data_IF_179025214138
#
_entry.id   IF_179025214138
#
_cell.length_a   1.000
_cell.length_b   1.000
_cell.length_c   1.000
_cell.angle_alpha   90.00
_cell.angle_beta   90.00
_cell.angle_gamma   90.00
#
_symmetry.space_group_name_H-M   'P 1'
#
loop_
_entity.id
_entity.type
_entity.pdbx_description
1 polymer ?
#
# COMPACT_ATOMS: atom_id res chain seq x y z
N UNK A 1 -7.66 -10.57 -28.52
CA UNK A 1 -7.96 -10.67 -27.07
C UNK A 1 -6.90 -9.66 -26.00
N UNK A 2 -5.75 -9.42 -26.55
CA UNK A 2 -4.94 -8.49 -25.35
C UNK A 2 -5.68 -7.49 -25.66
N UNK A 3 -6.65 -6.34 -26.11
CA UNK A 3 -7.11 -5.12 -25.89
C UNK A 3 -8.20 -5.18 -25.08
N UNK A 4 -9.29 -6.36 -24.87
CA UNK A 4 -9.94 -6.54 -23.84
C UNK A 4 -9.97 -6.68 -22.64
N UNK A 5 -8.63 -7.80 -22.29
CA UNK A 5 -8.02 -7.52 -21.05
C UNK A 5 -7.20 -6.37 -20.69
N UNK A 6 -6.99 -5.17 -21.44
CA UNK A 6 -6.37 -4.27 -20.91
C UNK A 6 -8.15 -2.72 -20.86
N UNK A 7 -8.45 -3.11 -21.09
CA UNK A 7 -9.73 -2.44 -21.08
C UNK A 7 -10.31 -2.92 -19.50
N UNK A 8 -10.52 -3.84 -19.60
CA UNK A 8 -11.17 -4.61 -18.25
C UNK A 8 -10.35 -4.06 -16.82
N UNK A 9 -8.85 -4.71 -16.98
CA UNK A 9 -7.92 -3.58 -16.09
C UNK A 9 -7.90 -2.44 -15.29
N UNK A 10 -8.33 -1.38 -16.69
CA UNK A 10 -8.40 -0.17 -16.26
C UNK A 10 -9.86 0.21 -15.58
N UNK A 11 -10.67 -0.43 -15.95
CA UNK A 11 -11.90 -0.69 -15.43
C UNK A 11 -12.02 -0.91 -13.68
N UNK A 12 -11.60 -2.17 -13.42
CA UNK A 12 -11.10 -2.32 -12.18
C UNK A 12 -10.45 -1.47 -11.38
N UNK A 13 -9.21 -0.95 -12.01
CA UNK A 13 -8.49 0.01 -10.91
C UNK A 13 -9.26 1.28 -11.22
N UNK A 14 -10.17 1.99 -12.01
CA UNK A 14 -11.21 2.97 -11.79
C UNK A 14 -12.18 2.43 -10.47
N UNK A 15 -12.95 1.72 -10.74
CA UNK A 15 -13.53 1.18 -9.92
C UNK A 15 -13.15 1.51 -8.19
N UNK A 16 -11.85 0.40 -8.62
CA UNK A 16 -10.98 0.69 -6.18
C UNK A 16 -10.57 1.95 -6.13
N UNK A 17 -9.99 2.84 -7.33
CA UNK A 17 -9.81 4.46 -6.99
C UNK A 17 -11.18 5.35 -6.78
N UNK A 18 -12.25 4.51 -7.04
CA UNK A 18 -13.90 5.45 -6.73
C UNK A 18 -14.12 4.86 -5.70
N UNK A 19 -13.99 3.52 -4.93
CA UNK A 19 -14.53 2.92 -3.85
C UNK A 19 -13.57 4.27 -2.42
N UNK A 20 -12.36 4.42 -2.79
CA UNK A 20 -11.67 4.74 -1.92
C UNK A 20 -12.07 6.64 -1.28
N UNK A 21 -13.02 6.86 -2.08
CA UNK A 21 -13.30 8.00 -1.98
C UNK A 21 -14.15 8.11 -0.55
N UNK A 22 -14.73 7.40 0.23
CA UNK A 22 -14.97 7.65 1.61
C UNK A 22 -14.02 8.45 2.61
N UNK A 23 -14.10 9.55 2.09
CA UNK A 23 -13.12 10.14 3.09
C UNK A 23 -12.87 10.47 4.66
N UNK A 24 -11.92 10.07 5.46
CA UNK A 24 -11.33 9.89 7.00
C UNK A 24 -11.03 11.45 6.92
N UNK A 25 -12.39 11.95 7.43
CA UNK A 25 -12.33 13.54 8.00
C UNK A 25 -11.79 12.90 9.74
N UNK A 26 -10.99 12.97 9.85
CA UNK A 26 -10.11 12.97 11.04
C UNK A 26 -9.70 14.61 11.42
N UNK A 27 -10.12 15.35 12.00
CA UNK A 27 -9.07 16.44 11.86
C UNK A 27 -7.75 16.99 12.59
N UNK A 28 -7.35 15.76 12.99
CA UNK A 28 -6.11 15.52 12.70
C UNK A 28 -5.32 15.33 11.27
N UNK A 29 -4.92 16.52 10.70
CA UNK A 29 -4.05 16.79 9.49
C UNK A 29 -2.43 15.87 9.98
N UNK A 30 -2.72 14.82 9.44
CA UNK A 30 -1.88 13.90 8.76
C UNK A 30 -1.06 14.53 7.58
N UNK A 31 0.10 14.48 7.87
CA UNK A 31 0.80 15.18 6.78
C UNK A 31 1.45 13.99 5.95
N UNK A 32 1.07 13.97 4.58
CA UNK A 32 2.17 13.13 3.80
C UNK A 32 3.33 13.44 3.39
N UNK A 33 3.93 13.09 3.20
CA UNK A 33 5.66 13.09 2.77
C UNK A 33 5.83 12.43 1.78
N UNK A 34 5.42 11.41 1.23
CA UNK A 34 5.98 10.72 0.09
C UNK A 34 4.88 10.23 -0.41
N UNK A 35 4.95 10.36 -1.81
CA UNK A 35 3.96 9.33 -2.73
C UNK A 35 5.02 8.95 -4.16
N UNK A 36 5.08 7.45 -4.22
CA UNK A 36 5.72 7.06 -4.97
C UNK A 36 4.97 5.56 -5.69
N UNK A 37 4.99 5.07 -7.05
CA UNK A 37 4.73 3.92 -7.09
C UNK A 37 5.56 2.95 -7.08
N UNK A 38 5.01 1.77 -6.75
CA UNK A 38 6.01 0.05 -7.47
C UNK A 38 5.16 -0.73 -8.28
N UNK A 39 6.50 -1.80 -8.60
CA UNK A 39 6.29 -2.90 -9.21
C UNK A 39 7.03 -4.01 -9.25
N UNK A 40 6.85 -4.75 -9.55
CA UNK A 40 7.75 -5.97 -9.44
C UNK A 40 7.16 -7.71 -9.93
N UNK A 41 7.88 -8.55 -9.45
CA UNK A 41 7.38 -10.09 -9.82
C UNK A 41 7.85 -10.89 -8.42
N UNK A 42 6.97 -11.34 -8.08
CA UNK A 42 7.01 -12.68 -6.75
C UNK A 42 6.74 -13.59 -7.49
N UNK A 43 7.05 -14.63 -6.87
CA UNK A 43 7.59 -15.79 -7.13
C UNK A 43 7.49 -16.77 -5.73
N UNK A 44 6.79 -17.67 -5.42
CA UNK A 44 6.64 -18.65 -4.51
C UNK A 44 6.59 -19.95 -4.78
N UNK A 45 6.96 -20.81 -4.25
CA UNK A 45 6.86 -22.64 -4.50
C UNK A 45 5.47 -23.37 -3.95
N UNK A 46 4.18 -23.47 -4.41
CA UNK A 46 3.61 -23.97 -3.89
C UNK A 46 3.53 -25.75 -3.74
N UNK A 47 3.32 -26.35 -2.64
CA UNK A 47 3.08 -27.88 -2.30
C UNK A 47 2.69 -28.83 -3.58
N UNK A 48 1.13 -28.25 -3.51
CA UNK A 48 -0.04 -28.82 -4.29
C UNK A 48 -0.13 -27.89 -5.75
N UNK A 49 0.48 -27.10 -5.86
CA UNK A 49 0.11 -26.76 -7.33
C UNK A 49 1.15 -26.14 -8.16
N UNK A 50 1.45 -25.35 -9.24
CA UNK A 50 2.32 -24.85 -9.78
C UNK A 50 2.32 -23.55 -9.25
N UNK A 51 3.79 -22.93 -9.45
CA UNK A 51 5.28 -22.08 -8.57
C UNK A 51 3.26 -20.66 -8.50
N UNK A 52 3.74 -20.29 -7.55
CA UNK A 52 2.58 -18.71 -7.69
C UNK A 52 3.67 -18.07 -8.20
N UNK A 53 2.94 -17.13 -9.27
CA UNK A 53 3.62 -15.98 -9.79
C UNK A 53 2.62 -14.87 -9.88
N UNK A 54 2.85 -13.74 -9.33
CA UNK A 54 2.73 -12.52 -9.15
C UNK A 54 3.19 -11.35 -9.72
N UNK A 55 2.84 -10.20 -10.38
CA UNK A 55 3.09 -9.19 -10.74
C UNK A 55 1.73 -8.24 -9.76
N UNK A 56 2.52 -7.21 -8.68
CA UNK A 56 2.10 -6.07 -8.19
C UNK A 56 2.35 -5.09 -9.39
N UNK A 57 1.36 -3.94 -8.78
CA UNK A 57 1.72 -2.69 -9.34
C UNK A 57 0.76 -1.58 -8.15
N UNK A 58 1.35 -0.75 -7.45
CA UNK A 58 0.88 -0.19 -6.75
C UNK A 58 1.16 0.97 -5.64
N UNK A 59 0.40 1.93 -5.30
CA UNK A 59 0.76 3.17 -4.78
C UNK A 59 1.72 2.96 -3.46
N UNK A 60 2.76 3.92 -3.24
CA UNK A 60 3.07 4.13 -2.18
C UNK A 60 3.04 5.29 -1.28
N UNK A 61 2.35 5.53 -0.17
CA UNK A 61 2.11 6.89 0.54
C UNK A 61 2.84 6.73 1.86
N UNK A 62 3.90 7.52 2.32
CA UNK A 62 3.89 7.52 3.29
C UNK A 62 3.88 9.05 3.89
N UNK A 63 3.91 9.05 5.25
CA UNK A 63 3.06 10.01 6.11
C UNK A 63 3.99 10.37 7.32
N UNK A 64 4.01 11.23 7.34
CA UNK A 64 4.33 11.83 9.18
C UNK A 64 3.46 11.30 10.24
N UNK A 65 4.31 10.82 11.30
CA UNK A 65 3.34 10.43 12.43
C UNK A 65 3.32 11.12 13.63
N UNK A 66 3.91 12.29 13.37
CA UNK A 66 4.25 13.72 14.50
C UNK A 66 2.29 13.48 14.86
N UNK A 67 1.60 13.83 14.46
CA UNK A 67 0.45 14.20 14.90
C UNK A 67 -0.23 12.60 15.49
N UNK A 68 0.32 11.82 15.63
CA UNK A 68 -0.28 10.52 16.37
C UNK A 68 0.04 10.17 17.52
N UNK A 69 1.30 10.95 17.94
CA UNK A 69 1.85 11.20 19.16
C UNK A 69 1.99 12.47 19.87
N UNK A 70 1.21 13.23 19.19
CA UNK A 70 1.04 14.89 19.88
C UNK A 70 0.75 14.67 21.74
N UNK A 71 -0.57 13.81 21.62
CA UNK A 71 -1.22 13.68 22.75
C UNK A 71 -0.62 12.99 23.73
N UNK A 72 0.58 12.07 23.59
CA UNK A 72 1.01 11.28 24.83
C UNK A 72 2.23 11.93 25.57
N UNK A 73 2.14 11.95 26.60
CA UNK A 73 3.38 12.37 27.47
C UNK A 73 4.59 11.08 27.65
N UNK A 74 5.69 11.66 27.00
CA UNK A 74 6.82 10.36 26.31
C UNK A 74 8.22 10.91 26.95
N UNK A 75 9.08 10.60 27.15
CA UNK A 75 10.56 11.38 27.77
C UNK A 75 10.98 11.68 25.96
N UNK A 76 11.89 12.97 27.09
CA UNK A 76 12.40 13.37 25.81
C UNK A 76 13.12 12.20 24.26
N UNK A 77 13.82 11.81 24.53
CA UNK A 77 14.63 10.89 23.22
C UNK A 77 13.58 10.05 22.32
N UNK A 78 12.40 9.50 23.24
CA UNK A 78 11.51 8.57 22.70
C UNK A 78 10.44 9.74 21.95
N UNK A 79 10.00 10.99 22.28
CA UNK A 79 9.29 11.59 21.51
C UNK A 79 9.75 12.16 20.23
N UNK A 80 11.50 12.25 20.12
CA UNK A 80 11.90 12.65 19.72
C UNK A 80 12.14 11.81 18.08
N UNK A 81 12.14 10.29 18.56
CA UNK A 81 12.03 9.29 18.07
C UNK A 81 11.01 8.44 17.08
N UNK A 82 9.50 8.99 17.83
CA UNK A 82 8.21 8.89 17.00
C UNK A 82 7.52 10.10 16.45
N UNK A 83 8.36 11.46 16.28
CA UNK A 83 8.03 12.40 16.01
C UNK A 83 8.73 12.87 14.77
N UNK A 84 10.20 12.65 14.56
CA UNK A 84 10.97 13.20 14.21
C UNK A 84 11.43 11.63 12.50
N UNK A 85 11.86 10.90 13.54
CA UNK A 85 12.27 9.56 12.70
C UNK A 85 11.46 8.34 12.55
N UNK A 86 10.05 8.59 12.73
CA UNK A 86 9.13 7.56 12.50
C UNK A 86 7.96 7.87 11.44
N UNK A 87 8.11 6.86 10.36
CA UNK A 87 7.17 7.19 9.24
C UNK A 87 6.16 6.08 8.99
N UNK A 88 4.33 6.01 8.66
CA UNK A 88 3.84 5.51 8.62
C UNK A 88 3.77 5.96 6.83
N UNK A 89 3.87 4.14 6.65
CA UNK A 89 3.54 3.87 5.10
C UNK A 89 2.61 3.37 4.70
N UNK A 90 1.99 3.65 3.63
CA UNK A 90 0.48 2.75 3.35
C UNK A 90 0.70 2.24 1.73
N UNK A 91 0.42 1.02 1.72
CA UNK A 91 1.03 0.34 0.00
C UNK A 91 0.06 0.04 -0.36
N UNK A 92 -1.22 0.31 -0.78
CA UNK A 92 -2.45 -0.27 -1.53
C UNK A 92 -1.59 -0.67 -2.81
N UNK A 93 -1.90 -1.94 -3.23
CA UNK A 93 -1.65 -2.53 -4.99
C UNK A 93 -2.91 -3.59 -4.99
N UNK A 94 -2.53 -3.63 -6.39
CA UNK A 94 -3.62 -4.54 -7.14
C UNK A 94 -2.49 -5.70 -8.14
N UNK A 95 -2.51 -6.70 -7.59
CA UNK A 95 -1.71 -7.68 -8.87
C UNK A 95 -2.68 -8.30 -9.35
N UNK A 96 -1.84 -8.93 -10.43
CA UNK A 96 -1.57 -9.84 -11.59
C UNK A 96 -1.18 -11.51 -11.24
N UNK A 97 -2.29 -12.25 -10.86
CA UNK A 97 -1.56 -14.09 -10.69
C UNK A 97 -1.37 -14.53 -12.01
N UNK A 98 -0.60 -14.89 -12.59
CA UNK A 98 -0.17 -15.66 -13.67
C UNK A 98 -0.24 -17.02 -13.39
N UNK A 99 0.06 -17.69 -12.20
CA UNK A 99 0.18 -19.07 -11.72
C UNK A 99 -0.40 -19.22 -10.36
N UNK A 100 -0.71 -20.48 -10.34
CA UNK A 100 -1.20 -21.09 -10.81
C UNK A 100 -2.38 -21.26 -11.64
N UNK A 101 -2.87 -20.02 -11.15
CA UNK A 101 -4.64 -20.01 -12.02
C UNK A 101 -4.27 -18.36 -11.95
N UNK A 102 -5.01 -18.24 -13.71
CA UNK A 102 -4.45 -16.54 -13.76
C UNK A 102 -5.86 -16.04 -13.04
N UNK A 103 -5.62 -14.68 -12.30
CA UNK A 103 -6.57 -14.16 -11.32
C UNK A 103 -5.61 -13.01 -10.53
N UNK A 104 -6.94 -12.27 -10.14
CA UNK A 104 -6.33 -10.78 -9.50
C UNK A 104 -6.19 -11.25 -7.94
N UNK A 105 -5.60 -10.41 -7.27
CA UNK A 105 -5.41 -9.67 -6.05
C UNK A 105 -5.21 -8.60 -5.78
N UNK A 106 -6.21 -8.10 -4.58
CA UNK A 106 -5.56 -6.45 -4.44
C UNK A 106 -5.13 -6.62 -2.89
N UNK A 107 -4.47 -5.54 -1.99
CA UNK A 107 -4.16 -5.82 -0.55
C UNK A 107 -3.60 -3.75 -0.62
N UNK A 108 -2.85 -3.62 1.02
CA UNK A 108 -2.87 -2.61 0.94
C UNK A 108 -1.52 -3.30 2.15
N UNK A 109 -0.37 -3.14 1.86
CA UNK A 109 0.56 -2.68 2.70
C UNK A 109 1.11 -1.80 3.87
N UNK A 110 1.49 -2.42 5.13
CA UNK A 110 1.19 -1.13 6.49
C UNK A 110 2.50 -1.34 6.73
N UNK A 111 3.20 -0.20 6.54
CA UNK A 111 4.54 -0.48 7.45
C UNK A 111 4.78 0.65 8.40
N UNK A 112 5.82 0.71 9.59
CA UNK A 112 6.36 1.65 10.22
C UNK A 112 7.68 2.04 10.37
N UNK A 113 8.23 2.75 9.68
CA UNK A 113 9.97 2.83 9.59
C UNK A 113 10.55 3.70 9.95
N UNK A 114 11.82 3.41 10.49
CA UNK A 114 12.36 4.41 11.15
C UNK A 114 13.63 4.83 9.97
N UNK A 115 13.67 6.04 10.20
CA UNK A 115 14.44 6.92 9.07
C UNK A 115 15.93 7.24 9.56
#
# INVERSE_FOLDING_TARGET
>A
MRKKILKTYGIVFLLVLLCSQEGFTSEKKIKMKEIGFFTGRGCARLEEKDDYEVFPVGLRLGFNTESLFQNIEMEGGLRRLMSEDLELVVEPYIAGINSPESNFECGTGLLIRLL
#
